data_IF_710119517639
#
_entry.id   IF_710119517639
#
_cell.length_a   1.000
_cell.length_b   1.000
_cell.length_c   1.000
_cell.angle_alpha   90.00
_cell.angle_beta   90.00
_cell.angle_gamma   90.00
#
_symmetry.space_group_name_H-M   'P 1'
#
loop_
_entity.id
_entity.type
_entity.pdbx_description
1 polymer ?
#
# COMPACT_ATOMS: atom_id res chain seq x y z
N UNK A 1 15.55 -6.64 -16.34
CA UNK A 1 15.22 -4.96 -15.93
C UNK A 1 14.18 -4.77 -14.79
N UNK A 2 14.24 -3.97 -14.06
CA UNK A 2 12.78 -3.59 -12.40
C UNK A 2 12.14 -3.25 -12.99
N UNK A 3 11.72 -2.57 -14.12
CA UNK A 3 10.07 -2.42 -14.27
C UNK A 3 9.44 -3.38 -14.47
N UNK A 4 10.13 -4.72 -15.55
CA UNK A 4 9.84 -5.66 -15.41
C UNK A 4 9.43 -6.52 -14.72
N UNK A 5 10.03 -6.11 -13.80
CA UNK A 5 9.53 -6.93 -12.33
C UNK A 5 8.51 -6.55 -11.76
N UNK A 6 8.76 -5.17 -11.46
CA UNK A 6 7.46 -4.35 -11.33
C UNK A 6 6.29 -4.39 -11.63
N UNK A 7 6.55 -5.02 -13.27
CA UNK A 7 5.17 -5.19 -13.89
C UNK A 7 4.60 -6.42 -13.84
N UNK A 8 5.28 -7.31 -13.80
CA UNK A 8 5.05 -9.00 -13.22
C UNK A 8 4.22 -9.07 -11.93
N UNK A 9 5.31 -8.26 -10.69
CA UNK A 9 4.43 -8.04 -9.08
C UNK A 9 2.98 -7.39 -9.49
N UNK A 10 2.65 -6.48 -10.16
CA UNK A 10 1.76 -5.93 -10.43
C UNK A 10 0.38 -6.95 -10.78
N UNK A 11 0.62 -7.07 -12.22
CA UNK A 11 0.26 -8.65 -13.07
C UNK A 11 -0.52 -9.46 -11.96
N UNK A 12 0.05 -10.04 -11.26
CA UNK A 12 0.35 -11.55 -10.49
C UNK A 12 -0.29 -10.86 -9.08
N UNK A 13 -0.52 -9.51 -8.46
CA UNK A 13 -1.10 -9.42 -7.21
C UNK A 13 -2.78 -8.54 -7.66
N UNK A 14 -2.37 -7.97 -9.22
CA UNK A 14 -3.94 -7.30 -9.85
C UNK A 14 -3.84 -6.04 -8.79
N UNK A 15 -2.60 -5.59 -7.97
CA UNK A 15 -2.58 -4.47 -6.96
C UNK A 15 -2.38 -3.21 -8.32
N UNK A 16 -2.83 -2.64 -7.35
CA UNK A 16 -3.03 -0.96 -7.85
C UNK A 16 -1.66 0.03 -6.89
N UNK A 17 -0.95 1.20 -7.46
CA UNK A 17 0.22 1.20 -7.43
C UNK A 17 0.18 2.76 -6.89
N UNK A 18 0.68 3.14 -5.72
CA UNK A 18 0.54 4.55 -4.61
C UNK A 18 1.79 4.98 -5.01
N UNK A 19 1.99 5.69 -5.11
CA UNK A 19 3.21 6.76 -5.17
C UNK A 19 3.22 7.35 -3.63
N UNK A 20 4.49 7.09 -3.08
CA UNK A 20 4.82 7.52 -1.95
C UNK A 20 6.24 8.21 -1.95
N UNK A 21 7.31 8.05 -2.88
CA UNK A 21 8.47 9.04 -2.70
C UNK A 21 8.39 10.30 -3.09
N UNK A 22 9.25 10.93 -3.00
CA UNK A 22 9.51 12.36 -2.97
C UNK A 22 9.40 13.49 -4.18
N UNK A 23 9.01 12.19 -5.70
CA UNK A 23 8.46 12.24 -7.31
C UNK A 23 7.41 12.89 -6.68
N UNK A 24 6.78 12.38 -5.86
CA UNK A 24 5.45 12.83 -6.28
C UNK A 24 4.98 14.36 -5.88
N UNK A 25 6.09 14.61 -5.32
CA UNK A 25 5.68 16.31 -4.55
C UNK A 25 6.31 17.51 -5.67
N UNK A 26 6.90 17.23 -6.98
CA UNK A 26 7.66 17.37 -7.75
C UNK A 26 6.81 17.27 -9.27
N UNK A 27 6.03 17.83 -9.89
CA UNK A 27 4.95 17.95 -10.96
C UNK A 27 6.12 17.22 -11.69
N UNK A 28 7.40 17.30 -12.63
CA UNK A 28 7.76 17.54 -13.75
C UNK A 28 8.63 16.08 -13.10
N UNK A 29 9.14 15.44 -12.23
CA UNK A 29 9.12 13.68 -11.78
C UNK A 29 7.87 13.58 -11.16
N UNK A 30 6.82 13.86 -11.05
CA UNK A 30 5.76 12.87 -10.92
C UNK A 30 5.53 12.70 -12.27
N UNK A 31 5.41 13.88 -13.42
CA UNK A 31 5.25 13.17 -14.69
C UNK A 31 5.75 12.32 -15.28
N UNK A 32 7.56 12.63 -15.22
CA UNK A 32 8.00 11.71 -15.48
C UNK A 32 8.50 10.53 -15.33
N UNK A 33 8.40 10.30 -14.14
CA UNK A 33 7.88 8.93 -13.47
C UNK A 33 6.33 8.18 -13.92
N UNK A 34 5.63 8.91 -14.26
CA UNK A 34 4.26 8.53 -14.83
C UNK A 34 4.47 8.00 -16.05
N UNK A 35 4.91 9.05 -17.16
CA UNK A 35 5.46 8.27 -18.62
C UNK A 35 6.42 6.81 -18.49
N UNK A 36 7.49 7.24 -17.77
CA UNK A 36 8.13 5.68 -17.54
C UNK A 36 7.18 4.56 -17.25
N UNK A 37 6.50 4.34 -16.43
CA UNK A 37 5.58 3.52 -16.06
C UNK A 37 4.62 3.20 -16.85
N UNK A 38 3.74 4.00 -17.45
CA UNK A 38 3.39 4.09 -18.55
C UNK A 38 3.57 3.04 -20.22
N UNK A 39 5.18 3.69 -20.24
CA UNK A 39 5.34 2.77 -21.30
C UNK A 39 5.53 1.09 -21.14
N UNK A 40 5.42 0.81 -19.98
CA UNK A 40 5.41 -0.70 -19.13
C UNK A 40 3.48 -1.20 -19.17
N UNK A 41 2.90 -0.46 -19.25
CA UNK A 41 1.21 -0.06 -18.90
C UNK A 41 1.04 -0.30 -17.65
N UNK A 42 1.72 0.10 -16.66
CA UNK A 42 1.58 0.54 -15.03
C UNK A 42 1.33 1.88 -14.78
N UNK A 43 0.28 1.84 -14.18
CA UNK A 43 -0.50 3.04 -13.77
C UNK A 43 -0.64 3.25 -12.62
N UNK A 44 -0.01 4.59 -12.06
CA UNK A 44 -0.13 5.37 -10.76
C UNK A 44 -1.91 5.61 -10.75
N UNK A 45 -2.64 4.87 -9.49
CA UNK A 45 -3.58 5.02 -9.16
C UNK A 45 -3.70 6.15 -8.56
N UNK A 46 -2.76 6.51 -7.54
CA UNK A 46 -3.02 7.62 -6.27
C UNK A 46 -1.56 7.95 -5.63
N UNK A 47 -1.39 9.31 -4.80
CA UNK A 47 -0.20 9.66 -4.16
C UNK A 47 -0.84 9.20 -2.81
N UNK A 48 0.74 9.14 -1.97
CA UNK A 48 -0.04 9.30 -0.35
C UNK A 48 0.54 10.85 0.01
N UNK A 49 -0.22 11.42 0.54
CA UNK A 49 -0.04 12.69 0.74
C UNK A 49 0.92 14.06 1.25
N UNK A 50 1.78 14.53 0.18
CA UNK A 50 3.03 15.44 0.17
C UNK A 50 2.94 16.30 1.46
N UNK A 51 3.27 16.21 2.73
CA UNK A 51 2.93 17.09 4.14
C UNK A 51 4.68 17.19 4.22
N UNK A 52 5.27 18.11 3.66
CA UNK A 52 6.69 17.92 4.55
C UNK A 52 7.54 18.45 6.04
N UNK A 53 6.45 17.79 6.94
CA UNK A 53 6.56 17.90 8.03
C UNK A 53 5.83 16.68 8.81
N UNK A 54 5.60 15.46 8.22
CA UNK A 54 5.71 14.37 8.26
C UNK A 54 6.35 13.30 8.00
N UNK A 55 6.36 12.39 8.40
CA UNK A 55 7.39 10.96 8.06
C UNK A 55 7.01 10.28 6.86
N UNK A 56 7.63 9.53 6.26
CA UNK A 56 6.81 8.88 4.90
C UNK A 56 5.94 7.76 5.74
N UNK A 57 6.32 7.45 6.35
CA UNK A 57 5.64 6.26 7.46
C UNK A 57 4.34 6.78 7.70
N UNK A 58 4.22 7.93 8.75
CA UNK A 58 3.22 9.05 8.77
C UNK A 58 2.23 9.15 7.24
N UNK A 59 2.58 9.98 6.09
CA UNK A 59 2.40 9.58 5.00
C UNK A 59 1.21 8.46 4.21
N UNK A 60 2.39 7.13 4.18
CA UNK A 60 1.63 6.21 4.17
C UNK A 60 0.25 5.77 5.03
N UNK A 61 0.63 5.53 6.37
CA UNK A 61 -0.47 5.13 6.87
C UNK A 61 -1.45 6.22 6.88
N UNK A 62 -1.57 7.45 7.39
CA UNK A 62 -2.66 8.18 6.76
C UNK A 62 -3.44 8.23 5.17
N UNK A 63 -2.70 7.59 4.40
CA UNK A 63 -3.13 7.15 3.11
C UNK A 63 -3.87 6.07 3.27
N UNK A 64 -3.60 5.10 3.62
CA UNK A 64 -3.91 3.66 4.05
C UNK A 64 -5.37 3.77 5.00
N UNK A 65 -5.34 4.54 6.54
CA UNK A 65 -6.25 4.33 6.88
C UNK A 65 -7.69 5.74 6.15
N UNK A 66 -7.18 6.25 5.28
CA UNK A 66 -8.23 6.78 4.19
C UNK A 66 -9.12 5.85 3.32
N UNK A 67 -8.41 5.04 3.02
CA UNK A 67 -8.87 3.55 2.05
C UNK A 67 -8.64 2.68 2.64
N UNK A 68 -9.22 2.47 3.93
CA UNK A 68 -8.92 1.27 4.63
C UNK A 68 -10.20 0.36 4.47
N UNK A 69 -11.39 0.82 3.43
CA UNK A 69 -12.48 -0.07 3.13
C UNK A 69 -12.17 -0.68 1.68
N UNK A 70 -11.03 -0.31 1.18
CA UNK A 70 -10.45 -0.30 -0.18
C UNK A 70 -9.46 -1.24 -0.12
N UNK A 71 -8.34 -1.11 0.64
CA UNK A 71 -7.13 -2.03 0.79
C UNK A 71 -7.13 -3.63 1.14
N UNK A 72 -7.76 -4.21 0.46
CA UNK A 72 -7.71 -5.70 1.08
C UNK A 72 -6.55 -6.26 1.63
N UNK A 73 -5.32 -5.63 1.25
CA UNK A 73 -4.05 -6.42 1.47
C UNK A 73 -2.83 -5.23 0.25
N UNK A 74 -1.65 -4.75 1.17
CA UNK A 74 -0.75 -4.03 0.59
C UNK A 74 0.69 -4.43 0.63
N UNK A 75 1.70 -4.08 0.07
CA UNK A 75 2.96 -4.32 0.10
C UNK A 75 3.48 -2.92 0.02
N UNK A 76 4.41 -2.47 0.90
CA UNK A 76 5.57 -1.14 0.38
C UNK A 76 6.80 -1.74 0.29
N UNK A 77 7.39 -1.23 -1.30
CA UNK A 77 8.74 -1.29 -2.00
C UNK A 77 8.83 0.39 -1.38
N UNK A 78 10.54 0.08 -0.30
CA UNK A 78 10.96 1.21 0.04
C UNK A 78 12.53 0.85 0.11
N UNK A 79 13.66 1.57 0.57
CA UNK A 79 14.88 1.75 0.25
C UNK A 79 15.15 1.90 1.67
N UNK A 80 14.52 3.21 2.13
CA UNK A 80 14.52 3.38 3.75
C UNK A 80 14.03 2.71 4.59
N UNK A 81 14.37 2.98 5.70
CA UNK A 81 13.97 2.35 6.98
C UNK A 81 12.68 3.16 7.44
N UNK A 82 11.60 1.80 7.47
CA UNK A 82 10.28 2.32 7.68
C UNK A 82 9.45 2.06 8.87
N UNK A 83 10.63 0.77 9.79
CA UNK A 83 10.59 0.73 11.14
C UNK A 83 9.40 1.43 11.75
N UNK A 84 9.17 1.07 12.98
CA UNK A 84 8.28 1.56 13.97
C UNK A 84 6.66 2.13 13.59
N UNK A 85 6.61 2.13 12.07
CA UNK A 85 5.52 2.31 11.49
C UNK A 85 4.11 1.61 11.68
N UNK A 86 3.78 0.63 12.68
CA UNK A 86 2.89 0.33 13.27
C UNK A 86 1.93 -0.83 12.07
N UNK A 87 0.90 -0.28 11.43
CA UNK A 87 0.03 -0.42 10.30
C UNK A 87 1.14 -1.31 9.24
N UNK A 88 2.23 -0.40 8.87
CA UNK A 88 3.54 -1.08 8.03
C UNK A 88 4.20 -2.62 8.31
N UNK A 89 4.09 -2.80 9.90
CA UNK A 89 4.83 -3.97 10.28
C UNK A 89 4.84 -5.36 9.32
N UNK A 90 5.33 -6.26 9.07
CA UNK A 90 5.58 -6.96 8.34
C UNK A 90 4.89 -6.89 7.01
N UNK A 91 4.55 -5.48 6.43
CA UNK A 91 4.10 -5.13 4.89
C UNK A 91 5.43 -3.82 4.41
N UNK A 92 6.26 -3.85 4.97
CA UNK A 92 7.64 -3.56 4.26
C UNK A 92 8.60 -4.83 3.58
N UNK A 93 8.84 -4.49 2.08
CA UNK A 93 10.24 -4.96 1.38
C UNK A 93 11.23 -4.11 1.44
N UNK A 94 12.15 -3.95 1.94
CA UNK A 94 13.46 -3.33 1.96
C UNK A 94 13.71 -3.50 0.35
N UNK A 95 14.00 -2.15 -0.81
CA UNK A 95 14.62 -2.33 -1.66
C UNK A 95 16.49 -1.87 -1.30
N UNK A 96 17.14 -2.56 -2.25
CA UNK A 96 19.03 -2.18 -1.77
C UNK A 96 18.43 -0.90 -3.19
N UNK A 97 19.12 0.81 -2.76
CA UNK A 97 18.92 1.23 -3.74
C UNK A 97 20.09 1.24 -4.97
N UNK A 98 21.42 0.56 -4.59
CA UNK A 98 22.05 0.09 -5.63
C UNK A 98 21.56 -0.89 -6.75
N UNK A 99 20.59 -1.94 -6.05
CA UNK A 99 20.51 -3.23 -6.84
C UNK A 99 19.06 -2.68 -7.36
N UNK A 100 18.32 -2.32 -6.46
CA UNK A 100 16.89 -1.93 -7.17
C UNK A 100 15.80 -3.19 -6.55
N UNK A 101 14.52 -3.76 -7.38
CA UNK A 101 13.52 -4.49 -6.99
C UNK A 101 14.13 -6.09 -7.72
N UNK A 102 14.22 -6.71 -6.62
CA UNK A 102 14.53 -7.92 -7.32
C UNK A 102 14.05 -9.84 -7.40
N UNK A 103 13.65 -10.21 -8.49
CA UNK A 103 12.94 -11.62 -7.94
C UNK A 103 12.63 -11.78 -6.85
N UNK A 104 13.37 -12.13 -5.83
CA UNK A 104 13.09 -12.30 -4.47
C UNK A 104 12.36 -11.35 -4.00
N UNK A 105 12.64 -10.33 -3.98
CA UNK A 105 11.73 -8.69 -3.26
C UNK A 105 10.54 -8.94 -3.75
N UNK A 106 10.53 -9.29 -5.05
CA UNK A 106 9.18 -10.09 -6.16
C UNK A 106 8.61 -10.48 -5.18
N UNK A 107 9.16 -12.00 -4.79
CA UNK A 107 8.29 -13.31 -4.17
C UNK A 107 8.20 -12.54 -2.86
N UNK A 108 8.72 -11.81 -1.71
CA UNK A 108 8.13 -11.19 -0.67
C UNK A 108 7.25 -9.99 -0.32
N UNK A 109 6.97 -9.25 -1.95
CA UNK A 109 5.89 -8.22 -1.98
C UNK A 109 4.69 -9.16 -2.47
N UNK A 110 4.50 -10.39 -2.65
CA UNK A 110 3.60 -11.25 -2.93
C UNK A 110 3.07 -12.04 -1.91
N UNK A 111 3.59 -12.13 -0.52
CA UNK A 111 3.03 -12.47 0.61
C UNK A 111 1.61 -12.31 1.01
N UNK A 112 1.33 -11.14 0.88
CA UNK A 112 -0.21 -10.86 1.40
C UNK A 112 -0.88 -10.83 0.65
N UNK A 113 -0.75 -11.53 -0.74
CA UNK A 113 -1.91 -11.83 -1.23
C UNK A 113 -1.75 -13.00 -1.36
N UNK A 114 -0.90 -13.87 -1.04
CA UNK A 114 -1.08 -15.26 -0.99
C UNK A 114 -1.74 -15.83 0.54
N UNK A 115 -2.00 -15.13 1.47
CA UNK A 115 -2.91 -15.45 2.63
C UNK A 115 -4.33 -15.24 2.29
N UNK A 116 -4.74 -14.66 1.39
CA UNK A 116 -5.89 -14.26 0.66
C UNK A 116 -6.66 -15.46 0.07
N UNK A 117 -6.23 -15.98 -0.27
CA UNK A 117 -7.03 -17.84 -1.06
C UNK A 117 -7.52 -18.26 0.17
N UNK A 118 -9.04 -18.47 0.04
CA UNK A 118 -9.92 -19.56 0.84
C UNK A 118 -9.45 -21.00 -0.06
N UNK A 119 -8.51 -21.93 0.65
CA UNK A 119 -8.58 -23.31 -0.01
C UNK A 119 -10.37 -23.26 0.00
N UNK A 120 -10.50 -23.55 -1.47
CA UNK A 120 -11.45 -24.51 -1.64
C UNK A 120 -11.69 -26.18 -1.37
N UNK A 121 -12.48 -26.37 0.28
CA UNK A 121 -12.21 -27.25 1.02
C UNK A 121 -13.10 -27.20 1.68
N UNK A 122 -14.56 -27.71 1.38
CA UNK A 122 -15.60 -27.71 1.98
C UNK A 122 -17.18 -27.62 1.37
N UNK A 123 -17.93 -28.31 0.34
CA UNK A 123 -18.82 -28.23 0.23
C UNK A 123 -19.55 -29.39 1.34
N UNK A 124 -20.71 -29.69 1.67
CA UNK A 124 -21.77 -30.12 1.70
C UNK A 124 -23.28 -29.29 1.93
N UNK A 125 -24.00 -29.32 1.14
CA UNK A 125 -25.58 -29.54 1.81
C UNK A 125 -26.24 -27.74 1.43
N UNK A 126 -27.19 -28.36 0.44
CA UNK A 126 -28.14 -27.48 0.59
C UNK A 126 -29.58 -27.55 1.73
N UNK A 127 -29.94 -26.73 2.18
CA UNK A 127 -31.27 -26.44 1.97
C UNK A 127 -31.50 -24.97 2.85
N UNK A 128 -32.74 -23.99 2.42
CA UNK A 128 -33.29 -22.95 2.68
C UNK A 128 -35.21 -23.51 2.34
N UNK A 129 -35.47 -23.21 3.71
CA UNK A 129 -36.41 -21.45 3.06
C UNK A 129 -37.10 -20.79 4.36
N UNK A 130 -37.28 -19.28 3.64
CA UNK A 130 -37.92 -18.71 4.34
C UNK A 130 -38.88 -18.08 5.52
N UNK A 131 -38.64 -17.03 5.76
CA UNK A 131 -39.47 -16.23 7.05
C UNK A 131 -39.11 -15.13 6.93
N UNK A 132 -39.47 -14.19 6.85
CA UNK A 132 -39.82 -12.66 6.76
C UNK A 132 -40.32 -12.30 8.48
N UNK A 133 -39.59 -10.90 8.75
CA UNK A 133 -40.27 -9.78 9.49
C UNK A 133 -39.21 -8.66 10.17
N UNK A 134 -39.65 -7.46 9.43
CA UNK A 134 -38.89 -6.20 10.38
C UNK A 134 -40.19 -5.48 10.61
N UNK A 135 -40.22 -3.71 11.56
CA UNK A 135 -39.13 -3.64 12.46
C UNK A 135 -39.69 -3.37 13.60
N UNK A 136 -39.77 -2.26 15.09
CA UNK A 136 -39.62 -1.05 14.48
C UNK A 136 -37.84 -0.44 15.34
N UNK A 137 -37.91 0.70 14.83
CA UNK A 137 -36.87 2.01 15.11
C UNK A 137 -36.55 2.19 16.77
N UNK A 138 -35.27 2.46 16.86
CA UNK A 138 -34.66 3.11 18.05
C UNK A 138 -33.43 3.66 17.94
N UNK A 139 -33.34 4.94 17.93
CA UNK A 139 -32.32 5.83 18.11
C UNK A 139 -30.72 5.03 18.79
N UNK A 140 -29.29 5.05 18.71
CA UNK A 140 -28.72 5.84 19.47
C UNK A 140 -26.99 5.61 19.08
N UNK A 141 -26.61 6.94 18.60
CA UNK A 141 -25.33 7.86 18.16
C UNK A 141 -24.42 6.60 19.57
N UNK A 142 -23.51 5.65 18.76
CA UNK A 142 -22.34 5.17 19.19
C UNK A 142 -21.40 6.10 18.86
N UNK A 143 -20.91 6.87 19.35
CA UNK A 143 -19.29 7.08 18.97
C UNK A 143 -17.96 5.86 19.28
N UNK A 144 -17.75 6.38 18.40
CA UNK A 144 -16.30 5.03 18.14
C UNK A 144 -15.33 5.99 18.52
N UNK A 145 -14.43 5.71 19.40
CA UNK A 145 -13.24 5.98 20.26
C UNK A 145 -12.25 6.44 19.29
N UNK A 146 -11.72 7.55 18.85
CA UNK A 146 -10.59 8.02 18.41
C UNK A 146 -9.70 7.43 19.28
N UNK A 147 -8.91 6.09 18.55
CA UNK A 147 -7.97 5.53 19.16
C UNK A 147 -6.56 6.27 18.92
N UNK A 148 -6.16 6.95 19.40
CA UNK A 148 -5.25 7.94 19.81
C UNK A 148 -3.44 6.90 19.48
N UNK A 149 -2.89 7.34 18.28
CA UNK A 149 -1.66 6.62 18.77
C UNK A 149 -0.67 7.83 17.99
N UNK A 150 0.12 8.09 18.97
CA UNK A 150 1.16 9.33 18.58
C UNK A 150 2.08 8.15 18.26
N UNK A 151 2.83 8.79 16.85
CA UNK A 151 4.11 8.17 16.52
C UNK A 151 5.25 9.34 16.09
N UNK A 152 6.08 9.04 17.40
CA UNK A 152 7.50 9.31 17.66
C UNK A 152 7.78 10.71 16.03
N UNK A 153 8.49 12.06 16.85
CA UNK A 153 9.51 12.44 16.35
C UNK A 153 10.92 12.03 15.81
N UNK A 154 10.77 11.95 14.60
CA UNK A 154 12.47 11.44 13.94
C UNK A 154 12.56 12.46 13.00
N UNK A 155 13.86 13.80 13.21
CA UNK A 155 13.97 14.45 12.19
C UNK A 155 15.27 14.11 11.45
N UNK A 156 14.96 14.52 10.03
CA UNK A 156 16.32 14.52 8.79
C UNK A 156 17.45 13.11 9.27
N UNK A 157 17.76 13.14 7.60
CA UNK A 157 18.03 13.77 6.66
C UNK A 157 17.82 13.48 5.47
N UNK A 158 17.88 14.25 4.30
CA UNK A 158 17.57 13.61 2.70
C UNK A 158 19.19 13.27 2.16
N UNK A 159 19.19 12.54 1.38
CA UNK A 159 20.71 12.19 0.47
C UNK A 159 19.96 12.32 -0.98
N UNK A 160 20.04 13.28 -1.67
CA UNK A 160 20.07 13.26 -2.89
C UNK A 160 21.26 12.28 -3.88
N UNK A 161 21.06 11.18 -3.89
CA UNK A 161 21.74 10.81 -5.20
C UNK A 161 21.40 10.66 -6.71
N UNK A 162 22.60 12.18 -6.74
CA UNK A 162 22.72 11.82 -7.99
C UNK A 162 23.14 11.25 -8.98
N UNK A 163 22.78 10.12 -9.61
CA UNK A 163 23.55 9.62 -11.00
C UNK A 163 22.53 9.66 -11.82
N UNK A 164 22.35 10.49 -13.20
CA UNK A 164 22.34 10.55 -14.43
C UNK A 164 22.60 9.51 -15.38
N UNK A 165 22.42 9.34 -16.55
CA UNK A 165 22.96 9.86 -17.45
C UNK A 165 22.60 11.32 -17.92
#
# INVERSE_FOLDING_TARGET
DRLYLLKQLITRSRAEVVLSSAWRCDEALFEWATQELAAFQIRIYSTTPCSGWRSRVDEICAWLKDHERQVDAFAVLDDSDLSGGGLLEGHVVYTDPAVGLTADKVAAALAPWRAGSPSATGLPGQSSPAGRSRPPRGSQMAAVPAVGWACGRGRKEDIIDTTRP
#
